data_IF_639734660378
#
_entry.id   IF_639734660378
#
_cell.length_a   1.000
_cell.length_b   1.000
_cell.length_c   1.000
_cell.angle_alpha   90.00
_cell.angle_beta   90.00
_cell.angle_gamma   90.00
#
_symmetry.space_group_name_H-M   'P 1'
#
loop_
_entity.id
_entity.type
_entity.pdbx_description
1 polymer ?
#
# COMPACT_ATOMS: atom_id res chain seq x y z
N UNK A 1 -13.71 7.94 -14.65
CA UNK A 1 -13.99 7.26 -13.60
C UNK A 1 -13.18 7.63 -12.82
N UNK A 2 -13.34 8.29 -11.66
CA UNK A 2 -11.90 8.28 -10.91
C UNK A 2 -11.84 6.91 -10.00
N UNK A 3 -10.89 6.15 -9.93
CA UNK A 3 -10.05 5.10 -9.60
C UNK A 3 -9.51 5.98 -8.22
N UNK A 4 -10.60 6.24 -6.98
CA UNK A 4 -9.85 6.68 -5.47
C UNK A 4 -10.28 5.05 -4.89
N UNK A 5 -9.56 4.79 -4.22
CA UNK A 5 -10.13 3.87 -3.13
C UNK A 5 -9.29 4.44 -1.61
N UNK A 6 -9.98 4.24 -0.84
CA UNK A 6 -9.74 4.26 0.85
C UNK A 6 -9.61 3.05 1.60
N UNK A 7 -9.00 3.67 2.35
CA UNK A 7 -8.15 2.42 3.02
C UNK A 7 -7.89 2.59 4.57
N UNK A 8 -8.88 1.87 5.43
CA UNK A 8 -8.53 2.25 7.08
C UNK A 8 -7.43 1.23 7.32
N UNK A 9 -6.61 2.01 8.36
CA UNK A 9 -5.27 0.98 9.02
C UNK A 9 -6.08 -0.82 9.08
N UNK A 10 -5.62 -1.58 8.25
CA UNK A 10 -5.76 -2.70 7.99
C UNK A 10 -6.17 -3.06 6.94
N UNK A 11 -6.88 -2.36 6.39
CA UNK A 11 -7.84 -2.47 4.96
C UNK A 11 -6.30 -2.63 3.65
N UNK A 12 -6.76 -4.04 3.12
CA UNK A 12 -6.15 -4.40 1.91
C UNK A 12 -6.26 -4.40 0.48
N UNK A 13 -5.78 -3.69 -0.65
CA UNK A 13 -6.33 -3.28 -1.45
C UNK A 13 -5.53 -4.02 -3.05
N UNK A 14 -5.65 -4.63 -3.67
CA UNK A 14 -4.70 -5.58 -4.82
C UNK A 14 -4.48 -4.47 -6.06
N UNK A 15 -3.30 -4.09 -5.97
CA UNK A 15 -2.77 -3.65 -7.00
C UNK A 15 -2.99 -4.47 -9.00
N UNK A 16 -3.80 -3.46 -9.50
CA UNK A 16 -4.14 -4.12 -10.56
C UNK A 16 -3.73 -5.34 -11.45
N UNK A 17 -1.52 -4.71 -11.79
CA UNK A 17 -1.35 -5.50 -11.97
C UNK A 17 -0.33 -6.23 -10.97
N UNK A 18 -0.37 -7.76 -11.21
CA UNK A 18 1.04 -8.67 -10.30
C UNK A 18 -0.34 -9.17 -9.36
N UNK A 19 0.55 -9.85 -8.35
CA UNK A 19 -0.16 -10.52 -6.98
C UNK A 19 -0.40 -9.83 -5.90
N UNK A 20 0.31 -8.67 -5.99
CA UNK A 20 0.26 -8.25 -4.88
C UNK A 20 -0.14 -7.10 -4.24
N UNK A 21 -0.76 -7.05 -2.90
CA UNK A 21 -1.73 -6.73 -2.08
C UNK A 21 -0.90 -5.62 -1.44
N UNK A 22 -1.46 -4.32 -0.76
CA UNK A 22 -0.88 -3.22 -0.23
C UNK A 22 -1.86 -3.11 0.52
N UNK A 23 -1.49 -2.78 2.32
CA UNK A 23 -2.42 -2.60 2.81
C UNK A 23 -1.78 -1.34 3.65
N UNK A 24 -2.76 -0.65 4.14
CA UNK A 24 -2.33 0.66 5.10
C UNK A 24 -2.18 0.11 6.53
N UNK A 25 -1.18 0.62 6.84
CA UNK A 25 -0.26 0.15 8.22
C UNK A 25 -0.42 1.01 9.61
N UNK A 26 -1.00 2.46 8.77
CA UNK A 26 -1.38 4.06 9.61
C UNK A 26 0.29 4.35 9.71
N UNK A 27 0.29 5.95 10.55
CA UNK A 27 1.23 6.67 10.60
C UNK A 27 2.31 6.20 11.91
N UNK A 28 3.55 5.80 11.64
CA UNK A 28 4.51 5.65 12.61
C UNK A 28 4.46 6.58 13.64
N UNK A 29 4.66 7.55 12.77
CA UNK A 29 4.82 9.23 13.15
C UNK A 29 3.88 10.32 12.08
N UNK A 30 3.47 11.73 12.98
CA UNK A 30 2.82 12.59 12.96
C UNK A 30 3.25 13.03 10.79
N UNK A 31 4.80 12.65 10.61
CA UNK A 31 5.20 12.97 9.53
C UNK A 31 5.50 11.89 8.57
N UNK A 32 4.84 10.77 9.19
CA UNK A 32 5.25 9.23 8.31
C UNK A 32 4.50 8.48 8.42
N UNK A 33 3.75 7.97 7.18
CA UNK A 33 2.78 6.70 6.79
C UNK A 33 3.60 5.82 6.48
N UNK A 34 2.92 4.66 6.49
CA UNK A 34 3.35 3.09 6.20
C UNK A 34 2.48 2.24 5.37
N UNK A 35 2.94 1.48 4.93
CA UNK A 35 2.21 1.05 3.91
C UNK A 35 2.64 -0.53 3.57
N UNK A 36 2.50 -1.89 3.93
CA UNK A 36 3.03 -3.22 3.82
C UNK A 36 2.63 -4.01 2.41
N UNK A 37 3.74 -3.81 1.44
CA UNK A 37 3.30 -4.35 0.31
C UNK A 37 3.63 -6.19 1.02
N UNK A 38 2.74 -7.32 0.48
CA UNK A 38 2.82 -8.40 0.38
C UNK A 38 2.89 -8.97 -0.95
N UNK A 39 3.41 -9.67 -1.30
CA UNK A 39 3.69 -10.87 -2.43
C UNK A 39 3.34 -12.11 -2.18
N UNK A 40 2.14 -13.24 -2.72
CA UNK A 40 2.52 -14.10 -2.56
C UNK A 40 3.03 -15.00 -4.17
N UNK A 41 3.94 -15.46 -4.05
CA UNK A 41 4.21 -16.40 -4.79
C UNK A 41 3.60 -17.68 -4.87
N UNK A 42 3.78 -18.83 -6.00
CA UNK A 42 3.61 -20.26 -6.23
C UNK A 42 4.54 -20.75 -6.69
N UNK A 43 4.96 -21.96 -5.39
CA UNK A 43 6.29 -22.33 -5.44
C UNK A 43 5.70 -23.81 -5.91
N UNK A 44 6.52 -24.78 -6.08
CA UNK A 44 6.67 -26.07 -7.02
C UNK A 44 5.83 -26.80 -6.09
N UNK A 45 6.01 -26.76 -4.65
CA UNK A 45 5.58 -27.49 -3.23
C UNK A 45 4.62 -26.30 -2.15
N UNK A 46 4.41 -25.76 -2.87
CA UNK A 46 3.46 -24.41 -1.88
C UNK A 46 3.31 -23.14 -2.30
N UNK A 47 2.39 -22.50 -1.27
CA UNK A 47 2.87 -21.28 -1.03
C UNK A 47 3.62 -20.22 -0.43
N UNK A 48 4.20 -19.50 -0.40
CA UNK A 48 5.18 -19.05 0.21
C UNK A 48 4.78 -16.99 -0.10
N UNK A 49 4.44 -16.54 1.17
CA UNK A 49 4.58 -14.98 1.12
C UNK A 49 5.17 -14.41 2.27
N UNK A 50 5.72 -13.29 1.19
CA UNK A 50 6.97 -12.12 1.46
C UNK A 50 5.99 -11.10 2.06
N UNK A 51 6.00 -10.59 3.29
CA UNK A 51 5.86 -9.09 3.37
C UNK A 51 7.20 -7.98 3.38
N UNK A 52 6.81 -6.67 3.12
CA UNK A 52 7.81 -5.76 3.79
C UNK A 52 6.92 -4.72 4.47
N UNK A 53 7.49 -4.09 4.89
CA UNK A 53 6.64 -2.46 5.90
C UNK A 53 7.50 -1.07 5.06
N UNK A 54 6.87 -0.53 4.31
CA UNK A 54 7.31 0.29 3.59
C UNK A 54 6.91 1.81 4.16
N UNK A 55 7.77 2.86 4.27
CA UNK A 55 7.49 4.05 5.06
C UNK A 55 7.91 5.60 3.93
N UNK A 56 6.74 6.56 4.11
CA UNK A 56 6.81 7.54 3.53
C UNK A 56 6.36 8.43 4.15
N UNK A 57 7.21 9.86 3.71
CA UNK A 57 6.96 11.12 4.01
C UNK A 57 5.26 11.49 4.14
N UNK A 58 4.85 12.28 5.04
CA UNK A 58 3.30 12.12 4.99
C UNK A 58 3.16 13.18 3.20
N UNK A 59 3.85 14.30 3.33
CA UNK A 59 4.44 15.46 2.08
C UNK A 59 4.09 14.45 0.67
N UNK A 60 4.37 13.39 0.58
CA UNK A 60 4.55 12.70 -0.44
C UNK A 60 3.38 12.33 -1.16
N UNK A 61 3.33 13.07 -1.96
CA UNK A 61 2.14 13.14 -3.24
C UNK A 61 1.86 11.77 -4.17
N UNK A 62 3.31 10.90 -4.31
CA UNK A 62 3.47 9.89 -5.42
C UNK A 62 4.20 9.28 -4.91
N UNK A 63 3.97 7.71 -4.74
CA UNK A 63 4.40 6.77 -4.12
C UNK A 63 4.73 5.68 -5.42
N UNK A 64 6.23 4.87 -5.21
CA UNK A 64 6.34 3.66 -6.29
C UNK A 64 6.01 2.62 -5.20
N UNK A 65 5.44 1.57 -5.83
CA UNK A 65 5.54 0.43 -4.81
C UNK A 65 4.78 -0.91 -6.10
N UNK A 66 5.81 -1.79 -6.23
CA UNK A 66 6.34 -2.82 -7.18
C UNK A 66 6.52 -2.54 -8.57
N UNK A 67 6.79 -1.17 -8.73
CA UNK A 67 7.00 -0.65 -10.08
C UNK A 67 5.45 0.27 -10.76
N UNK A 68 4.35 0.27 -10.01
CA UNK A 68 3.40 1.49 -9.87
C UNK A 68 3.53 2.27 -9.17
N UNK A 69 3.09 3.53 -9.70
CA UNK A 69 3.36 4.53 -9.88
C UNK A 69 1.48 5.01 -8.43
N UNK A 70 1.57 5.53 -7.78
CA UNK A 70 0.36 5.76 -6.74
C UNK A 70 0.51 6.74 -6.39
N UNK A 71 -0.71 7.89 -6.66
CA UNK A 71 -1.18 9.01 -5.80
C UNK A 71 -1.63 8.95 -4.35
N UNK A 72 -1.15 9.88 -3.69
CA UNK A 72 -1.72 9.91 -2.33
C UNK A 72 -2.03 11.23 -2.10
N UNK A 73 -3.77 10.89 -2.33
CA UNK A 73 -4.43 12.62 -1.69
C UNK A 73 -5.17 13.32 -0.78
N UNK A 74 -4.80 11.70 0.14
CA UNK A 74 -4.98 12.30 1.49
C UNK A 74 -4.39 11.03 2.31
N UNK A 75 -3.77 11.01 3.75
CA UNK A 75 -3.45 10.41 4.47
C UNK A 75 -3.71 10.86 6.51
N UNK A 76 -4.50 9.74 6.83
CA UNK A 76 -4.75 10.49 8.37
C UNK A 76 -3.82 9.28 9.22
N UNK A 77 -3.81 9.09 10.62
CA UNK A 77 -3.64 8.24 11.47
C UNK A 77 -4.33 6.64 10.95
N UNK A 78 -5.62 7.26 10.39
CA UNK A 78 -7.04 5.81 10.63
C UNK A 78 -7.17 5.63 9.17
N UNK A 79 -6.90 6.11 8.09
CA UNK A 79 -7.04 6.27 6.49
C UNK A 79 -6.42 6.73 5.77
N UNK A 80 -6.03 6.20 4.79
CA UNK A 80 -5.23 6.93 3.45
C UNK A 80 -6.53 6.50 2.09
N UNK A 81 -6.20 7.84 1.21
CA UNK A 81 -6.55 8.04 0.04
C UNK A 81 -5.48 7.76 -1.18
N UNK A 82 -5.87 6.78 -2.07
CA UNK A 82 -5.20 6.45 -2.96
C UNK A 82 -6.01 6.65 -4.48
N UNK A 83 -5.16 7.09 -5.30
CA UNK A 83 -5.31 6.86 -7.08
C UNK A 83 -4.45 5.77 -7.73
N UNK A 84 -4.94 4.82 -8.13
CA UNK A 84 -4.11 3.92 -9.23
C UNK A 84 -4.41 3.98 -10.32
#
# INVERSE_FOLDING_TARGET
MDNSVVLSVGDSFHLRRGKDRITYAGMPSEDVFSIVQRKREALPYGWSGQAWNLFFPRNQSTIRIDGINIMVENVTKEEIRLRV
#
